data_IF_869386840175
#
_entry.id   IF_869386840175
#
_cell.length_a   1.000
_cell.length_b   1.000
_cell.length_c   1.000
_cell.angle_alpha   90.00
_cell.angle_beta   90.00
_cell.angle_gamma   90.00
#
_symmetry.space_group_name_H-M   'P 1'
#
loop_
_entity.id
_entity.type
_entity.pdbx_description
1 polymer ?
#
# COMPACT_ATOMS: atom_id res chain seq x y z
N UNK A 1 13.91 -6.93 -4.10
CA UNK A 1 13.27 -6.60 -2.89
C UNK A 1 11.42 -7.11 -3.25
N UNK A 2 10.96 -7.87 -2.88
CA UNK A 2 9.71 -8.46 -3.12
C UNK A 2 8.95 -7.27 -2.50
N UNK A 3 8.09 -7.07 -3.17
CA UNK A 3 6.88 -6.03 -2.68
C UNK A 3 5.88 -6.76 -2.42
N UNK A 4 5.28 -7.16 -0.96
CA UNK A 4 3.70 -7.85 -1.09
C UNK A 4 2.59 -6.65 -0.80
N UNK A 5 2.09 -6.68 -1.95
CA UNK A 5 1.08 -5.39 -1.71
C UNK A 5 -0.17 -6.85 -1.54
N UNK A 6 0.08 -6.65 -0.31
CA UNK A 6 -1.23 -7.59 0.20
C UNK A 6 -2.26 -6.55 0.74
N UNK A 7 -3.73 -6.78 -0.03
CA UNK A 7 -4.97 -6.12 0.40
C UNK A 7 -5.50 -6.78 1.78
N UNK A 8 -5.60 -6.02 2.95
CA UNK A 8 -6.41 -6.64 4.14
C UNK A 8 -8.06 -6.21 3.80
N UNK A 9 -8.90 -7.20 3.31
CA UNK A 9 -10.19 -6.94 3.48
C UNK A 9 -11.07 -6.76 4.93
N UNK A 10 -10.88 -5.74 5.05
CA UNK A 10 -12.04 -5.50 6.21
C UNK A 10 -13.33 -5.65 5.95
N UNK A 11 -14.11 -6.85 6.50
CA UNK A 11 -15.68 -6.79 6.38
C UNK A 11 -16.51 -5.86 7.33
N UNK A 12 -16.26 -4.68 7.30
CA UNK A 12 -17.28 -3.73 7.98
C UNK A 12 -17.56 -3.02 7.01
N UNK A 13 -19.08 -1.98 6.53
CA UNK A 13 -19.32 -1.79 5.34
C UNK A 13 -19.02 -2.24 4.35
N UNK A 14 -19.41 -1.00 3.04
CA UNK A 14 -18.95 -1.60 1.99
C UNK A 14 -18.26 -2.67 1.18
N UNK A 15 -16.75 -2.63 2.34
CA UNK A 15 -15.57 -3.76 1.91
C UNK A 15 -14.24 -2.94 1.53
N UNK A 16 -13.99 -2.27 2.76
CA UNK A 16 -12.63 -1.06 2.31
C UNK A 16 -11.20 -2.55 2.18
N UNK A 17 -10.48 -2.14 1.07
CA UNK A 17 -9.15 -2.31 1.23
C UNK A 17 -7.92 -1.15 1.61
N UNK A 18 -6.94 -2.02 2.61
CA UNK A 18 -5.74 -1.47 3.03
C UNK A 18 -4.69 -2.10 2.28
N UNK A 19 -3.86 -1.12 1.47
CA UNK A 19 -2.31 -1.32 1.33
C UNK A 19 -1.33 -1.03 1.78
N UNK A 20 -0.38 -1.91 2.47
CA UNK A 20 0.56 -1.37 2.85
C UNK A 20 1.64 -2.22 2.37
N UNK A 21 3.24 -1.66 2.81
CA UNK A 21 4.11 -2.16 2.29
C UNK A 21 4.98 -2.56 3.62
N UNK A 22 6.05 -3.35 3.81
CA UNK A 22 6.86 -4.02 4.83
C UNK A 22 7.83 -3.92 4.78
N UNK A 23 9.11 -3.71 5.78
CA UNK A 23 10.50 -3.50 5.81
C UNK A 23 10.92 -4.07 6.87
N UNK A 24 11.35 -5.18 7.19
CA UNK A 24 11.85 -5.86 7.95
C UNK A 24 10.88 -6.11 9.15
N UNK A 25 10.64 -5.83 10.27
CA UNK A 25 9.44 -5.68 11.00
C UNK A 25 8.48 -4.27 11.21
N UNK A 26 9.05 -3.46 10.31
CA UNK A 26 8.07 -2.47 10.13
C UNK A 26 6.87 -2.66 9.10
N UNK A 27 5.86 -2.19 9.62
CA UNK A 27 4.26 -1.94 8.39
C UNK A 27 4.20 -0.63 7.91
N UNK A 28 4.25 -0.26 6.98
CA UNK A 28 4.01 1.54 6.17
C UNK A 28 3.10 1.10 5.70
N UNK A 29 1.78 1.87 6.38
CA UNK A 29 0.70 1.95 5.81
C UNK A 29 0.72 3.07 4.54
N UNK A 30 0.26 2.32 3.27
CA UNK A 30 0.14 3.71 2.05
C UNK A 30 -0.85 4.15 2.47
N UNK A 31 -1.53 4.95 2.63
CA UNK A 31 -2.61 6.14 2.86
C UNK A 31 -3.71 5.97 1.25
N UNK A 32 -3.98 4.74 0.81
CA UNK A 32 -4.96 4.59 0.08
C UNK A 32 -5.60 3.42 -0.02
N UNK A 33 -6.87 3.25 -0.51
CA UNK A 33 -7.77 2.67 -0.74
C UNK A 33 -8.72 3.08 -0.82
N UNK A 34 -9.52 1.87 -1.65
CA UNK A 34 -11.25 2.70 -2.32
C UNK A 34 -12.07 0.64 -2.35
N UNK A 35 -13.27 0.92 -3.31
CA UNK A 35 -14.23 0.56 -2.90
C UNK A 35 -13.80 -1.16 -4.35
N UNK A 36 -14.60 -2.07 -4.23
CA UNK A 36 -14.42 -2.92 -5.41
C UNK A 36 -14.22 -2.35 -6.82
N UNK A 37 -14.74 -1.18 -7.25
CA UNK A 37 -14.54 -0.46 -8.84
C UNK A 37 -13.43 -0.06 -8.77
N UNK A 38 -12.40 0.52 -7.55
CA UNK A 38 -11.47 1.29 -8.02
C UNK A 38 -10.21 0.48 -7.42
N UNK A 39 -10.59 -0.72 -7.82
CA UNK A 39 -9.38 -1.49 -6.86
C UNK A 39 -7.65 -1.69 -7.36
N UNK A 40 -7.55 -1.61 -8.89
CA UNK A 40 -6.65 -1.47 -10.16
C UNK A 40 -5.86 -0.37 -9.92
N UNK A 41 -6.78 0.73 -9.69
CA UNK A 41 -6.24 2.23 -9.82
C UNK A 41 -5.19 2.49 -8.24
N UNK A 42 -6.01 1.85 -7.11
CA UNK A 42 -5.50 1.92 -5.86
C UNK A 42 -4.27 1.09 -5.86
N UNK A 43 -4.44 -0.13 -6.10
CA UNK A 43 -3.07 -0.91 -6.64
C UNK A 43 -1.83 0.15 -6.76
N UNK A 44 -2.28 0.86 -8.45
CA UNK A 44 -1.47 1.28 -8.70
C UNK A 44 -0.42 2.30 -8.25
N UNK A 45 -1.36 3.22 -7.38
CA UNK A 45 -1.25 4.06 -6.30
C UNK A 45 -0.69 4.00 -5.51
N UNK A 46 -0.53 2.73 -4.27
CA UNK A 46 0.13 1.79 -3.67
C UNK A 46 1.26 1.93 -4.04
N UNK A 47 1.79 1.12 -5.03
CA UNK A 47 3.00 1.32 -5.91
C UNK A 47 3.60 2.50 -6.34
N UNK A 48 3.19 3.38 -6.75
CA UNK A 48 3.69 4.76 -6.64
C UNK A 48 4.32 5.13 -5.22
N UNK A 49 3.25 5.02 -4.35
CA UNK A 49 3.75 5.59 -2.95
C UNK A 49 4.85 4.77 -2.46
N UNK A 50 5.13 3.63 -2.61
CA UNK A 50 5.99 2.98 -2.14
C UNK A 50 7.41 3.09 -2.59
N UNK A 51 7.25 3.63 -4.05
CA UNK A 51 8.46 3.76 -4.85
C UNK A 51 8.85 5.25 -4.44
N UNK A 52 7.75 6.08 -4.32
CA UNK A 52 8.35 7.42 -3.37
C UNK A 52 9.36 7.03 -2.24
N UNK A 53 8.55 6.47 -1.09
CA UNK A 53 8.76 6.12 0.38
C UNK A 53 9.96 5.57 0.23
N UNK A 54 10.76 4.82 -0.64
CA UNK A 54 11.95 4.07 -0.83
C UNK A 54 12.61 4.81 -1.44
N UNK A 55 12.54 5.80 -2.97
CA UNK A 55 13.97 7.14 -3.16
C UNK A 55 13.85 8.25 -2.07
N UNK A 56 12.99 8.40 -0.99
CA UNK A 56 13.29 9.23 0.29
C UNK A 56 14.43 8.53 0.87
N UNK A 57 13.78 6.97 1.20
CA UNK A 57 14.39 6.71 2.36
C UNK A 57 16.37 6.33 1.97
N UNK A 58 16.09 6.40 0.60
CA UNK A 58 18.13 6.24 0.17
C UNK A 58 18.37 7.82 0.47
N UNK A 59 17.48 8.10 0.17
CA UNK A 59 17.97 10.08 0.20
C UNK A 59 18.36 10.25 1.80
N UNK A 60 18.17 9.69 2.52
CA UNK A 60 17.78 9.88 4.09
C UNK A 60 18.81 9.30 4.93
N UNK A 61 20.05 8.28 4.10
CA UNK A 61 20.18 7.09 4.49
C UNK A 61 21.90 7.30 4.00
#
# INVERSE_FOLDING_TARGET
>A
MLIEIVGLRINYGPGYRIYFGQIGLTMILLLCGGDKSTQQQDINRALDYWTDYNNRSEENG
#
